data_IF_459153501339
#
_entry.id   IF_459153501339
#
_cell.length_a   1.000
_cell.length_b   1.000
_cell.length_c   1.000
_cell.angle_alpha   90.00
_cell.angle_beta   90.00
_cell.angle_gamma   90.00
#
_symmetry.space_group_name_H-M   'P 1'
#
loop_
_entity.id
_entity.type
_entity.pdbx_description
1 polymer ?
#
# COMPACT_ATOMS: atom_id res chain seq x y z
N UNK A 1 17.76 18.17 -18.04
CA UNK A 1 19.16 17.19 -17.53
C UNK A 1 18.60 16.21 -17.47
N UNK A 2 19.26 15.75 -18.26
CA UNK A 2 19.37 14.16 -18.10
C UNK A 2 19.83 13.34 -16.60
N UNK A 3 18.87 12.93 -15.85
CA UNK A 3 18.91 12.16 -14.50
C UNK A 3 17.85 11.52 -13.98
N UNK A 4 17.90 10.18 -13.63
CA UNK A 4 17.01 9.92 -13.38
C UNK A 4 17.50 9.80 -11.17
N UNK A 5 16.39 10.40 -10.81
CA UNK A 5 16.37 10.02 -9.05
C UNK A 5 16.07 8.71 -8.86
N UNK A 6 17.26 8.68 -8.29
CA UNK A 6 17.48 6.86 -7.16
C UNK A 6 16.53 6.77 -5.82
N UNK A 7 15.01 6.40 -6.04
CA UNK A 7 14.57 6.48 -4.71
C UNK A 7 13.66 7.71 -4.45
N UNK A 8 13.11 7.84 -3.56
CA UNK A 8 11.68 8.86 -3.47
C UNK A 8 10.90 8.85 -3.98
N UNK A 9 9.41 9.11 -3.91
CA UNK A 9 7.83 9.32 -3.98
C UNK A 9 7.77 9.65 -5.63
N UNK A 10 8.80 10.06 -6.09
CA UNK A 10 9.01 10.46 -7.70
C UNK A 10 9.35 9.49 -8.48
N UNK A 11 10.36 8.69 -7.71
CA UNK A 11 10.77 7.35 -8.73
C UNK A 11 10.28 5.82 -8.53
N UNK A 12 10.29 4.77 -9.45
CA UNK A 12 9.87 3.67 -9.88
C UNK A 12 8.24 3.73 -9.74
N UNK A 13 8.21 2.94 -8.44
CA UNK A 13 6.69 2.34 -8.30
C UNK A 13 5.68 3.36 -6.86
N UNK A 14 6.04 4.21 -7.02
CA UNK A 14 4.96 5.40 -6.02
C UNK A 14 4.31 6.26 -7.47
N UNK A 15 4.91 6.42 -8.65
CA UNK A 15 4.26 7.24 -9.51
C UNK A 15 3.44 5.92 -10.40
N UNK A 16 3.77 4.56 -10.74
CA UNK A 16 3.01 3.58 -11.10
C UNK A 16 1.62 2.87 -10.19
N UNK A 17 2.01 3.62 -8.84
CA UNK A 17 0.40 3.55 -8.02
C UNK A 17 -0.07 3.95 -8.02
N UNK A 18 0.29 5.45 -8.71
CA UNK A 18 -0.28 6.59 -8.64
C UNK A 18 -1.15 6.70 -10.38
N UNK A 19 -0.74 6.17 -11.26
CA UNK A 19 -1.37 5.84 -12.64
C UNK A 19 -1.96 4.70 -12.01
N UNK A 20 -1.90 3.38 -11.68
CA UNK A 20 -3.23 3.15 -11.44
C UNK A 20 -4.69 3.31 -10.82
N UNK A 21 -4.49 4.36 -10.01
CA UNK A 21 -5.42 4.68 -9.08
C UNK A 21 -5.86 5.59 -10.13
N UNK A 22 -5.23 6.94 -10.64
CA UNK A 22 -6.29 7.99 -10.78
C UNK A 22 -6.44 7.68 -12.65
N UNK A 23 -5.37 6.71 -13.29
CA UNK A 23 -5.26 6.76 -14.80
C UNK A 23 -6.27 5.32 -15.29
N UNK A 24 -5.83 4.49 -14.53
CA UNK A 24 -6.53 2.93 -15.10
C UNK A 24 -7.64 2.62 -14.05
N UNK A 25 -8.06 3.70 -13.32
CA UNK A 25 -9.17 3.38 -12.15
C UNK A 25 -8.97 2.20 -11.28
N UNK A 26 -7.76 1.52 -11.65
CA UNK A 26 -8.06 0.40 -10.43
C UNK A 26 -7.39 0.78 -9.12
N UNK A 27 -8.36 0.16 -8.11
CA UNK A 27 -8.32 -0.17 -7.10
C UNK A 27 -8.74 -1.35 -6.39
N UNK A 28 -7.90 -2.11 -5.48
CA UNK A 28 -7.87 -3.39 -4.52
C UNK A 28 -8.33 -2.52 -3.14
N UNK A 29 -9.58 -2.74 -2.19
CA UNK A 29 -9.59 -2.33 -0.87
C UNK A 29 -8.89 -2.93 0.03
N UNK A 30 -8.57 -2.30 0.92
CA UNK A 30 -7.37 -2.87 1.78
C UNK A 30 -7.99 -4.34 2.51
N UNK A 31 -8.98 -4.06 2.85
CA UNK A 31 -10.19 -5.34 3.74
C UNK A 31 -9.82 -6.69 2.41
N UNK A 32 -9.79 -6.09 1.21
CA UNK A 32 -9.86 -7.73 0.34
C UNK A 32 -8.15 -7.88 -0.21
N UNK A 33 -7.34 -7.01 0.02
CA UNK A 33 -6.03 -6.68 -0.12
C UNK A 33 -5.33 -8.31 0.89
N UNK A 34 -5.90 -7.78 2.05
CA UNK A 34 -5.39 -8.39 3.36
C UNK A 34 -5.91 -9.77 3.65
N UNK A 35 -7.01 -10.15 2.60
CA UNK A 35 -7.59 -11.19 2.93
C UNK A 35 -7.10 -12.10 1.66
N UNK A 36 -6.15 -11.69 0.55
CA UNK A 36 -5.39 -11.96 -0.36
C UNK A 36 -4.54 -13.54 0.22
N UNK A 37 -4.84 -14.52 0.01
CA UNK A 37 -3.45 -15.61 0.58
C UNK A 37 -2.01 -15.59 -0.80
N UNK A 38 -0.99 -15.95 -0.10
CA UNK A 38 0.14 -16.12 -1.27
C UNK A 38 -0.49 -17.05 -2.84
N UNK A 39 -0.97 -17.85 -2.91
CA UNK A 39 -1.40 -18.21 -3.76
C UNK A 39 -2.68 -17.53 -4.64
N UNK A 40 -3.81 -17.41 -4.36
CA UNK A 40 -4.32 -16.35 -4.40
C UNK A 40 -4.33 -15.53 -5.14
N UNK A 41 -3.17 -14.37 -4.87
CA UNK A 41 -1.90 -13.49 -5.28
C UNK A 41 -1.96 -13.58 -7.15
N UNK A 42 -0.79 -14.64 -6.50
CA UNK A 42 -0.02 -15.22 -7.50
C UNK A 42 -1.05 -15.86 -8.94
N UNK A 43 -1.89 -16.02 -8.48
CA UNK A 43 -3.06 -16.52 -9.80
C UNK A 43 -3.95 -15.27 -10.13
N UNK A 44 -3.76 -14.11 -9.66
CA UNK A 44 -4.62 -12.92 -9.86
C UNK A 44 -4.15 -12.44 -11.33
N UNK A 45 -4.87 -12.71 -12.52
CA UNK A 45 -4.46 -11.96 -13.59
C UNK A 45 -4.21 -10.15 -13.44
N UNK A 46 -4.72 -9.55 -12.58
CA UNK A 46 -4.03 -8.59 -12.19
C UNK A 46 -3.03 -8.46 -11.25
N UNK A 47 -2.34 -9.30 -10.83
CA UNK A 47 -0.79 -9.21 -10.28
C UNK A 47 0.05 -7.88 -10.73
N UNK A 48 0.10 -7.23 -11.47
CA UNK A 48 1.03 -6.24 -12.28
C UNK A 48 0.44 -5.05 -11.29
N UNK A 49 -0.86 -4.93 -11.29
CA UNK A 49 -1.41 -4.06 -10.61
C UNK A 49 -1.79 -3.92 -9.41
N UNK A 50 -1.83 -5.26 -8.98
CA UNK A 50 -1.96 -5.12 -7.34
C UNK A 50 -0.42 -4.93 -6.60
N UNK A 51 0.56 -5.48 -7.72
CA UNK A 51 1.85 -5.41 -7.13
C UNK A 51 2.26 -3.74 -7.13
N UNK A 52 1.76 -2.87 -7.96
CA UNK A 52 1.80 -1.79 -8.03
C UNK A 52 1.21 -0.96 -6.89
N UNK A 53 0.10 -1.06 -6.96
CA UNK A 53 -1.11 -0.44 -5.51
C UNK A 53 -0.15 -1.35 -4.13
N UNK A 54 0.58 -2.11 -4.02
CA UNK A 54 1.40 -2.59 -2.76
C UNK A 54 2.44 -2.03 -2.66
N UNK A 55 3.12 -1.17 -3.52
CA UNK A 55 4.43 -0.45 -3.57
C UNK A 55 4.00 0.83 -3.05
N UNK A 56 2.61 1.22 -3.38
CA UNK A 56 2.11 2.43 -3.29
C UNK A 56 1.63 3.06 -1.83
N UNK A 57 0.79 1.40 -1.07
CA UNK A 57 0.39 1.55 0.18
C UNK A 57 1.23 1.48 0.88
N UNK A 58 2.73 0.51 0.52
CA UNK A 58 4.03 0.81 1.26
C UNK A 58 4.78 1.77 1.77
N UNK A 59 4.94 2.60 0.48
CA UNK A 59 5.65 4.32 0.49
C UNK A 59 4.44 5.06 1.79
N UNK A 60 3.19 4.90 1.22
CA UNK A 60 2.02 5.37 2.60
C UNK A 60 2.13 5.16 3.73
N UNK A 61 2.14 4.20 4.22
CA UNK A 61 2.45 3.44 5.68
C UNK A 61 3.81 4.25 6.23
N UNK A 62 4.77 4.16 5.36
CA UNK A 62 6.27 5.04 5.64
C UNK A 62 6.63 6.57 5.61
N UNK A 63 5.17 7.15 4.83
CA UNK A 63 5.65 8.09 4.92
C UNK A 63 4.51 9.56 4.76
N UNK A 64 3.19 8.81 4.66
CA UNK A 64 1.91 9.22 4.40
C UNK A 64 1.63 10.39 6.22
N UNK A 65 0.66 10.92 6.40
CA UNK A 65 -0.03 11.71 7.38
C UNK A 65 1.63 12.17 8.22
N UNK A 66 2.27 12.68 7.73
CA UNK A 66 4.02 12.88 8.30
C UNK A 66 4.57 11.30 9.04
N UNK A 67 4.04 10.84 8.57
CA UNK A 67 5.12 8.97 9.10
C UNK A 67 3.86 8.46 9.82
N UNK A 68 2.93 9.25 10.68
CA UNK A 68 1.88 8.60 11.74
C UNK A 68 1.82 6.95 11.43
N UNK A 69 1.92 6.10 10.70
CA UNK A 69 1.51 4.68 10.33
C UNK A 69 2.84 3.89 10.61
N UNK A 70 3.87 4.77 10.32
CA UNK A 70 5.14 4.03 10.01
C UNK A 70 5.58 2.77 11.28
N UNK A 71 5.25 3.35 12.49
CA UNK A 71 5.58 2.23 13.38
C UNK A 71 4.66 0.91 13.64
N UNK A 72 3.54 1.60 13.89
CA UNK A 72 2.06 0.56 13.23
C UNK A 72 2.39 -0.27 11.97
N UNK A 73 3.10 -0.16 10.72
CA UNK A 73 3.15 -0.81 9.77
C UNK A 73 4.40 -1.87 10.16
N UNK A 74 5.54 -1.00 10.77
CA UNK A 74 6.66 -2.09 11.01
C UNK A 74 6.47 -3.39 11.81
N UNK A 75 5.27 -3.19 12.75
CA UNK A 75 4.77 -4.15 13.76
C UNK A 75 3.68 -4.82 13.18
N UNK A 76 2.93 -4.54 12.26
CA UNK A 76 2.38 -5.43 11.34
C UNK A 76 3.13 -6.48 10.23
N UNK A 77 3.81 -5.77 10.22
CA UNK A 77 5.05 -6.72 9.22
C UNK A 77 5.75 -7.47 10.12
N UNK A 78 6.48 -7.29 11.25
CA UNK A 78 6.35 -8.44 12.61
C UNK A 78 5.57 -9.50 12.67
N UNK A 79 4.51 -9.20 12.78
CA UNK A 79 3.35 -10.28 12.78
C UNK A 79 3.22 -10.97 11.81
N UNK A 80 3.51 -10.87 10.01
CA UNK A 80 3.45 -11.38 9.02
C UNK A 80 4.72 -12.17 9.07
N UNK A 81 5.95 -12.41 9.77
CA UNK A 81 7.32 -13.03 9.88
C UNK A 81 7.21 -14.11 10.70
N UNK A 82 5.93 -13.15 11.94
CA UNK A 82 5.87 -14.56 12.92
C UNK A 82 4.89 -15.55 12.45
N UNK A 83 3.69 -15.24 11.28
CA UNK A 83 2.64 -16.17 10.98
C UNK A 83 1.65 -15.79 11.73
N UNK A 84 1.97 -14.62 12.81
CA UNK A 84 0.29 -14.68 13.81
C UNK A 84 -0.39 -13.11 13.13
N UNK A 85 0.22 -12.80 11.71
CA UNK A 85 -0.98 -11.45 11.32
C UNK A 85 -2.18 -12.21 10.81
N UNK A 86 -3.31 -11.52 11.59
CA UNK A 86 -4.82 -11.75 10.95
C UNK A 86 -5.44 -10.54 9.40
N UNK A 87 -5.98 -10.69 8.83
CA UNK A 87 -6.63 -9.96 7.93
C UNK A 87 -6.88 -8.41 8.64
N UNK A 88 -7.00 -8.45 10.15
CA UNK A 88 -7.28 -7.31 11.00
C UNK A 88 -6.47 -6.53 11.36
N UNK A 89 -5.35 -7.31 11.40
CA UNK A 89 -4.28 -6.84 12.19
C UNK A 89 -3.48 -5.42 11.80
N UNK A 90 -3.63 -5.26 10.33
CA UNK A 90 -2.71 -3.89 9.96
C UNK A 90 -3.46 -2.48 10.19
N UNK A 91 -5.19 -2.72 10.21
CA UNK A 91 -6.19 -1.79 10.64
C UNK A 91 -5.84 -1.00 11.80
N UNK A 92 -6.00 -2.56 12.53
CA UNK A 92 -6.23 -2.43 14.19
C UNK A 92 -5.00 -2.18 14.79
N UNK A 93 -3.28 -1.99 14.13
CA UNK A 93 -2.39 -1.26 14.32
C UNK A 93 -2.76 0.16 14.31
N UNK A 94 -3.13 0.43 13.56
CA UNK A 94 -3.35 2.13 12.52
C UNK A 94 -4.20 2.46 13.58
N UNK A 95 -5.33 2.07 14.65
CA UNK A 95 -6.20 2.61 14.71
C UNK A 95 -7.05 3.54 13.96
N UNK A 96 -7.01 2.57 13.16
CA UNK A 96 -8.39 3.17 11.76
C UNK A 96 -8.92 1.86 11.36
N UNK A 97 -10.19 2.14 10.26
CA UNK A 97 -11.20 1.26 9.76
C UNK A 97 -10.04 1.07 8.51
N UNK A 98 -10.25 0.00 7.71
CA UNK A 98 -9.69 -0.23 6.36
C UNK A 98 -10.22 1.07 5.51
N UNK A 99 -11.11 1.50 5.40
CA UNK A 99 -11.86 2.23 4.81
C UNK A 99 -11.37 3.51 4.84
N UNK A 100 -11.18 3.73 6.23
CA UNK A 100 -10.11 5.22 6.67
C UNK A 100 -8.81 5.34 5.77
N UNK A 101 -8.33 4.43 6.29
CA UNK A 101 -6.89 4.20 5.26
C UNK A 101 -6.95 3.71 4.12
N UNK A 102 -8.17 3.27 3.26
CA UNK A 102 -8.12 3.39 1.80
C UNK A 102 -8.33 4.74 1.32
N UNK A 103 -8.91 5.33 2.03
CA UNK A 103 -8.82 7.25 1.50
C UNK A 103 -8.02 7.92 1.98
N UNK A 104 -7.09 7.59 3.28
CA UNK A 104 -6.18 8.69 3.31
C UNK A 104 -5.08 8.15 2.03
N UNK A 105 -5.02 6.54 1.73
CA UNK A 105 -4.26 6.13 0.89
C UNK A 105 -4.58 7.08 -0.52
N UNK A 106 -5.69 6.91 -0.84
CA UNK A 106 -6.28 7.92 -2.07
C UNK A 106 -5.60 9.83 -1.81
N UNK A 107 -5.99 10.42 -0.93
CA UNK A 107 -5.59 11.59 -0.65
C UNK A 107 -4.23 11.41 -0.58
N UNK A 108 -3.67 10.75 0.10
CA UNK A 108 -1.82 10.91 0.10
C UNK A 108 -1.69 10.62 -1.61
N UNK A 109 -1.66 9.72 -2.51
CA UNK A 109 -0.91 9.74 -3.89
C UNK A 109 -1.77 11.04 -4.64
N UNK A 110 -2.90 12.02 -4.14
CA UNK A 110 -3.33 12.62 -4.74
C UNK A 110 -2.59 14.39 -4.61
N UNK A 111 -1.66 13.95 -3.67
CA UNK A 111 -0.71 14.99 -3.93
C UNK A 111 0.47 14.84 -4.26
N UNK A 112 1.08 15.71 -5.25
CA UNK A 112 1.99 16.18 -6.12
C UNK A 112 3.17 15.90 -5.75
#
# INVERSE_FOLDING_TARGET
AFGYSLGGRNAGRVPAARERLFEDGFFVPLQELCELGRLDLQRDPRLPQIYSQIAGLADFFLNGEEARFRDAFIDYLRLIYRGTARPDSLWKLCDRSPEQLDEAYRSYLAEP
#
